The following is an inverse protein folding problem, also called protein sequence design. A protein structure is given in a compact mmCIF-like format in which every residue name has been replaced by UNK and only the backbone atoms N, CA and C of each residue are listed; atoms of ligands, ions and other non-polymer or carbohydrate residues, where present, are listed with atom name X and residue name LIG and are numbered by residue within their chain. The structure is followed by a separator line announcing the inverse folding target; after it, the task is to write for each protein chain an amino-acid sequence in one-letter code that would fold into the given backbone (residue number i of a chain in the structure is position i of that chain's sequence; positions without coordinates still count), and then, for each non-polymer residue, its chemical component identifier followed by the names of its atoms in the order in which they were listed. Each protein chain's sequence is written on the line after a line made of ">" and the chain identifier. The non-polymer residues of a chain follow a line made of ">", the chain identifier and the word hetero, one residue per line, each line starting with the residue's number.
data_IF_558507375073
#
_entry.id   IF_558507375073
#
_cell.length_a   1.000
_cell.length_b   1.000
_cell.length_c   1.000
_cell.angle_alpha   90.00
_cell.angle_beta   90.00
_cell.angle_gamma   90.00
#
_symmetry.space_group_name_H-M   'P 1'
#
loop_
_entity.id
_entity.type
_entity.pdbx_description
1 polymer ?
#
# COMPACT_ATOMS: atom_id res chain seq x y z
N UNK A 1 0.87 -6.80 9.76
CA UNK A 1 0.93 -5.41 9.88
C UNK A 1 0.39 -5.46 7.94
N UNK A 2 -0.85 -4.44 7.87
CA UNK A 2 -1.20 -4.04 6.38
C UNK A 2 -1.12 -2.83 5.81
N UNK A 3 -1.52 -2.58 4.35
CA UNK A 3 -1.14 -1.31 3.75
C UNK A 3 -2.27 -1.27 2.81
N UNK A 4 -3.21 -0.15 2.75
CA UNK A 4 -4.42 0.18 2.28
C UNK A 4 -3.59 0.82 1.13
N UNK A 5 -4.91 0.32 0.00
CA UNK A 5 -4.32 0.65 -1.25
C UNK A 5 -4.77 2.11 -1.83
N UNK A 6 -5.81 2.31 -1.29
CA UNK A 6 -6.47 3.93 -1.31
C UNK A 6 -5.27 5.16 -1.39
N UNK A 7 -4.59 4.64 -0.12
CA UNK A 7 -3.70 6.01 0.31
C UNK A 7 -2.40 5.66 -0.97
N UNK A 8 -2.24 4.49 -1.42
CA UNK A 8 -1.14 4.37 -2.59
C UNK A 8 -1.79 5.38 -3.70
N UNK A 9 -3.21 5.05 -3.85
CA UNK A 9 -4.18 5.87 -5.09
C UNK A 9 -3.98 7.12 -5.06
N UNK A 10 -4.00 7.69 -3.67
CA UNK A 10 -4.18 8.75 -3.41
C UNK A 10 -2.70 10.17 -3.90
N UNK A 11 -1.29 9.27 -3.55
CA UNK A 11 -0.42 9.67 -3.40
C UNK A 11 0.11 9.56 -5.15
N UNK A 12 0.06 8.45 -6.12
CA UNK A 12 0.24 8.00 -7.41
C UNK A 12 -0.69 8.55 -8.47
N UNK A 13 -2.21 8.73 -7.87
CA UNK A 13 -2.85 8.74 -8.83
C UNK A 13 -3.29 10.05 -8.69
N UNK A 14 -3.03 11.42 -8.05
CA UNK A 14 -3.19 12.57 -8.02
C UNK A 14 -4.94 13.08 -8.48
N UNK A 15 -5.59 13.19 -7.92
CA UNK A 15 -6.82 14.01 -7.86
C UNK A 15 -7.41 13.81 -9.32
N UNK A 16 -7.97 12.71 -9.69
CA UNK A 16 -8.79 12.70 -10.89
C UNK A 16 -10.25 12.81 -10.18
N UNK A 17 -10.87 14.02 -9.83
CA UNK A 17 -12.05 13.80 -9.78
C UNK A 17 -12.80 12.93 -10.19
N UNK A 18 -13.96 12.82 -9.64
CA UNK A 18 -15.37 12.37 -9.81
C UNK A 18 -15.85 12.48 -11.23
N UNK A 19 -14.82 12.00 -12.24
CA UNK A 19 -15.68 12.68 -13.40
C UNK A 19 -17.08 11.47 -13.84
N UNK A 20 -18.35 11.44 -13.78
CA UNK A 20 -18.56 10.67 -13.71
C UNK A 20 -18.44 10.03 -15.46
N UNK A 21 -18.79 8.71 -15.88
CA UNK A 21 -18.80 8.00 -16.72
C UNK A 21 -20.05 8.00 -17.42
N UNK A 22 -19.95 9.08 -18.29
CA UNK A 22 -21.49 9.74 -19.41
C UNK A 22 -21.26 8.68 -20.31
N UNK A 23 -21.84 7.21 -20.39
CA UNK A 23 -21.98 6.70 -21.37
C UNK A 23 -22.89 7.21 -22.58
N UNK A 24 -21.80 7.57 -23.84
CA UNK A 24 -21.93 7.91 -25.45
C UNK A 24 -21.97 7.16 -26.07
N UNK A 25 -22.67 6.51 -26.16
CA UNK A 25 -23.28 5.37 -27.57
C UNK A 25 -22.55 6.13 -28.76
N UNK A 26 -21.41 5.78 -29.58
CA UNK A 26 -21.75 5.94 -31.01
C UNK A 26 -21.29 4.80 -31.18
N UNK A 27 -22.12 4.14 -31.99
CA UNK A 27 -21.67 3.13 -33.38
C UNK A 27 -21.31 3.76 -34.43
N UNK A 28 -20.24 3.28 -35.23
CA UNK A 28 -19.83 2.75 -36.85
C UNK A 28 -18.85 2.19 -36.74
N UNK A 29 -18.72 1.41 -37.72
CA UNK A 29 -17.87 0.66 -38.50
C UNK A 29 -16.14 0.30 -38.56
N UNK A 30 -16.83 -1.42 -38.84
CA UNK A 30 -15.56 -2.18 -39.34
C UNK A 30 -14.87 -1.81 -40.41
N UNK A 31 -13.78 -2.51 -40.36
CA UNK A 31 -12.86 -3.42 -41.34
C UNK A 31 -11.83 -2.37 -42.25
N UNK A 32 -10.75 -2.61 -41.87
CA UNK A 32 -9.59 -3.13 -43.18
C UNK A 32 -8.57 -2.39 -43.93
N UNK A 33 -7.78 -2.34 -43.61
CA UNK A 33 -5.73 -2.67 -44.46
C UNK A 33 -5.68 -1.79 -45.67
N UNK A 34 -4.39 -1.08 -45.09
CA UNK A 34 -3.22 -1.61 -46.63
C UNK A 34 -2.13 -0.48 -45.69
N UNK A 35 -0.77 -0.94 -46.17
CA UNK A 35 0.43 -0.98 -46.48
C UNK A 35 1.24 0.40 -45.12
N UNK A 36 2.27 0.23 -45.10
CA UNK A 36 3.51 -0.61 -45.56
C UNK A 36 4.60 -0.50 -44.53
N UNK A 37 5.35 -1.36 -44.83
CA UNK A 37 7.02 -1.55 -44.32
C UNK A 37 7.40 -0.17 -44.78
N UNK A 38 8.47 0.23 -43.50
CA UNK A 38 9.65 1.00 -43.28
C UNK A 38 10.80 0.43 -42.31
N UNK A 39 11.98 0.43 -42.58
CA UNK A 39 12.75 -0.68 -41.92
C UNK A 39 13.81 0.49 -41.51
N UNK A 40 14.60 0.17 -40.33
CA UNK A 40 15.76 0.77 -39.33
C UNK A 40 15.91 1.85 -39.31
N UNK A 41 16.09 2.41 -38.03
CA UNK A 41 17.32 3.10 -37.51
C UNK A 41 17.66 2.66 -35.97
N UNK A 42 18.97 2.57 -35.76
CA UNK A 42 19.81 2.08 -34.55
C UNK A 42 19.27 3.68 -33.75
N UNK A 43 19.21 3.70 -32.74
CA UNK A 43 19.11 4.23 -31.35
C UNK A 43 19.77 4.13 -30.46
N UNK A 44 20.92 3.29 -30.46
CA UNK A 44 21.11 2.32 -29.12
C UNK A 44 22.29 3.69 -28.17
N UNK A 45 20.68 4.59 -27.54
CA UNK A 45 21.80 5.28 -26.56
C UNK A 45 21.01 4.80 -25.44
N UNK A 46 22.39 4.28 -24.17
CA UNK A 46 21.54 4.48 -22.41
C UNK A 46 20.87 3.67 -22.14
N UNK A 47 21.29 2.40 -21.97
CA UNK A 47 20.94 1.85 -20.96
C UNK A 47 21.46 2.46 -19.63
N UNK A 48 20.42 3.09 -19.08
CA UNK A 48 20.67 3.65 -17.93
C UNK A 48 19.44 2.90 -16.89
N UNK A 49 19.99 2.57 -16.03
CA UNK A 49 19.36 1.81 -15.03
C UNK A 49 17.82 2.88 -14.47
N UNK A 50 16.75 2.54 -14.53
CA UNK A 50 15.69 3.53 -14.02
C UNK A 50 15.96 3.97 -12.54
N UNK A 51 16.54 5.49 -12.49
CA UNK A 51 17.08 5.87 -11.28
C UNK A 51 15.46 6.31 -11.33
N UNK A 52 14.67 6.16 -9.84
CA UNK A 52 13.23 6.50 -9.72
C UNK A 52 13.92 7.71 -9.69
N UNK A 53 13.51 8.88 -10.63
CA UNK A 53 13.66 10.51 -10.98
C UNK A 53 12.43 10.96 -10.28
N UNK A 54 12.10 11.14 -9.48
CA UNK A 54 10.83 11.79 -8.83
C UNK A 54 11.09 13.42 -9.50
N UNK A 55 10.63 13.27 -10.40
CA UNK A 55 10.30 14.51 -10.44
C UNK A 55 9.23 14.79 -10.41
N UNK A 56 8.46 15.34 -9.48
CA UNK A 56 7.29 16.22 -8.79
C UNK A 56 7.53 16.13 -7.12
N UNK A 57 7.83 17.71 -7.05
CA UNK A 57 7.63 18.17 -5.59
C UNK A 57 8.73 17.98 -4.50
N UNK A 58 9.54 18.82 -4.17
CA UNK A 58 9.96 19.10 -2.95
C UNK A 58 9.05 18.71 -1.72
N UNK A 59 8.30 17.93 -1.11
CA UNK A 59 7.74 17.49 0.05
C UNK A 59 7.42 16.38 0.69
N UNK A 60 8.17 16.30 1.69
CA UNK A 60 7.92 14.56 2.08
C UNK A 60 7.08 14.19 2.19
N UNK A 61 7.14 12.81 1.72
CA UNK A 61 5.17 12.51 1.56
C UNK A 61 5.47 11.21 2.72
N UNK A 62 4.52 11.95 3.58
CA UNK A 62 3.61 12.13 4.62
C UNK A 62 2.74 10.48 4.90
N UNK A 63 3.37 9.20 5.44
CA UNK A 63 2.77 8.21 5.44
C UNK A 63 1.55 8.31 7.35
N UNK A 64 0.40 8.61 6.93
CA UNK A 64 -0.48 8.39 8.10
C UNK A 64 -0.74 6.30 8.57
N UNK A 65 -0.04 6.70 10.24
CA UNK A 65 -0.17 5.35 10.43
C UNK A 65 -0.95 5.66 11.75
N UNK A 66 -1.62 4.88 12.30
CA UNK A 66 -2.49 4.85 13.78
C UNK A 66 -1.95 3.87 14.40
N UNK A 67 -1.47 4.00 15.55
CA UNK A 67 -0.84 3.29 16.92
C UNK A 67 -1.58 3.17 17.81
N UNK A 68 -1.66 2.34 18.89
CA UNK A 68 -2.27 2.18 20.10
C UNK A 68 -1.18 2.78 21.11
N UNK A 69 -1.39 3.29 22.23
CA UNK A 69 -0.78 3.34 23.51
C UNK A 69 -1.59 2.02 24.76
N UNK A 70 -0.18 1.81 25.04
CA UNK A 70 -0.72 0.70 25.80
C UNK A 70 -1.33 1.40 27.17
N UNK A 71 -2.98 1.42 27.26
CA UNK A 71 -3.18 2.01 28.44
C UNK A 71 -2.92 1.39 29.68
N UNK A 72 -2.62 0.18 30.23
CA UNK A 72 -1.67 0.17 31.21
C UNK A 72 -0.14 1.02 32.00
N UNK A 73 0.25 1.05 30.41
CA UNK A 73 2.02 1.67 31.13
C UNK A 73 2.45 2.55 30.62
N UNK A 74 1.30 3.14 29.63
CA UNK A 74 1.11 4.25 28.64
C UNK A 74 2.15 4.34 27.75
N UNK A 75 2.86 3.06 27.00
CA UNK A 75 4.13 2.71 26.49
C UNK A 75 3.30 2.69 25.18
N UNK A 76 4.38 3.23 24.38
CA UNK A 76 4.46 3.12 22.73
C UNK A 76 4.77 2.21 21.94
N UNK A 77 4.70 1.27 21.77
CA UNK A 77 5.37 0.23 21.19
C UNK A 77 6.04 0.51 20.45
N UNK A 78 5.91 1.09 18.96
CA UNK A 78 6.47 1.30 17.86
C UNK A 78 7.35 2.91 18.08
N UNK A 79 7.75 3.41 18.74
CA UNK A 79 8.21 4.65 19.01
C UNK A 79 9.39 4.88 18.45
N UNK A 80 10.39 4.14 19.14
CA UNK A 80 11.72 3.77 18.52
C UNK A 80 11.58 3.48 16.85
N UNK A 81 10.62 2.62 16.46
CA UNK A 81 11.04 2.19 15.24
C UNK A 81 10.43 3.26 14.27
N UNK A 82 9.35 4.16 14.71
CA UNK A 82 8.76 5.66 14.12
C UNK A 82 10.05 6.26 13.77
N UNK A 83 10.97 6.64 15.15
CA UNK A 83 11.81 7.48 15.18
C UNK A 83 13.22 6.87 13.85
N UNK A 84 13.60 5.82 14.19
CA UNK A 84 14.57 5.20 13.34
C UNK A 84 14.02 5.08 11.96
N UNK A 85 13.02 5.15 11.70
CA UNK A 85 12.35 5.35 10.14
C UNK A 85 12.39 6.85 9.49
N UNK A 86 11.83 7.64 10.80
CA UNK A 86 12.25 9.11 10.19
C UNK A 86 13.28 9.77 10.48
N UNK A 87 14.27 9.18 10.84
CA UNK A 87 16.06 9.24 10.70
C UNK A 87 16.65 8.90 9.56
N UNK A 88 15.87 7.87 9.03
CA UNK A 88 16.43 6.84 8.43
C UNK A 88 16.18 7.60 6.46
N UNK A 89 15.06 8.11 6.21
CA UNK A 89 14.55 8.36 5.48
C UNK A 89 13.86 10.13 5.46
N UNK A 90 14.68 10.48 6.24
CA UNK A 90 14.54 12.50 6.07
C UNK A 90 14.79 13.25 4.89
N UNK A 91 13.47 14.13 5.02
CA UNK A 91 13.36 14.87 3.58
C UNK A 91 12.99 13.65 2.67
N UNK A 92 12.38 12.57 2.58
CA UNK A 92 11.89 11.58 1.91
C UNK A 92 10.77 11.45 2.26
N UNK A 93 10.52 10.59 3.55
CA UNK A 93 9.33 9.83 3.82
C UNK A 93 9.21 9.87 5.40
N UNK A 94 7.92 10.34 5.77
CA UNK A 94 7.59 10.58 7.37
C UNK A 94 6.66 9.91 7.66
N UNK A 95 6.11 8.89 8.87
CA UNK A 95 6.06 8.17 9.37
C UNK A 95 4.98 9.17 10.61
N UNK A 96 3.63 9.60 9.91
CA UNK A 96 3.24 10.67 10.50
C UNK A 96 2.01 9.69 11.50
N UNK A 97 2.23 9.93 12.73
CA UNK A 97 1.78 8.66 13.77
C UNK A 97 0.83 9.43 14.37
N UNK A 98 -0.31 9.05 14.65
CA UNK A 98 -1.49 9.61 15.24
C UNK A 98 -1.42 8.08 16.25
N UNK A 99 -1.14 8.45 17.89
CA UNK A 99 -1.23 7.42 19.09
C UNK A 99 -2.91 7.93 19.50
N UNK A 100 -3.24 7.02 19.92
CA UNK A 100 -4.47 6.69 20.21
C UNK A 100 -4.47 6.21 21.46
N UNK A 101 -5.26 6.83 22.42
CA UNK A 101 -5.16 6.00 24.31
C UNK A 101 -6.64 5.64 23.85
N UNK A 102 -6.88 4.41 23.26
CA UNK A 102 -8.06 3.54 23.36
C UNK A 102 -7.83 2.25 23.34
N UNK A 103 -8.66 1.70 23.64
CA UNK A 103 -8.70 0.02 23.68
C UNK A 103 -8.85 -0.49 22.22
N UNK A 104 -7.89 -2.23 22.68
CA UNK A 104 -8.24 -2.65 21.23
C UNK A 104 -9.71 -2.75 20.36
N UNK A 105 -11.01 -2.86 21.20
CA UNK A 105 -12.26 -3.59 21.16
C UNK A 105 -12.61 -1.95 20.39
N UNK A 106 -12.25 -0.64 20.83
CA UNK A 106 -12.96 0.62 20.33
C UNK A 106 -12.20 1.05 18.60
N UNK A 107 -10.60 0.70 18.89
CA UNK A 107 -9.58 0.68 17.65
C UNK A 107 -10.38 -0.35 16.56
N UNK A 108 -11.05 -1.27 16.60
CA UNK A 108 -11.71 -2.19 16.01
C UNK A 108 -12.83 -1.64 15.05
N UNK A 109 -13.80 -1.24 16.41
CA UNK A 109 -14.85 -0.54 16.12
C UNK A 109 -14.62 0.61 14.81
N UNK A 110 -13.24 1.53 15.39
CA UNK A 110 -13.25 2.67 14.45
C UNK A 110 -12.88 1.95 13.22
N UNK A 111 -11.64 0.73 13.07
CA UNK A 111 -11.86 0.65 11.79
C UNK A 111 -12.72 0.32 10.90
N UNK A 112 -14.43 -0.65 11.41
CA UNK A 112 -15.10 -0.41 10.49
C UNK A 112 -16.03 0.72 10.44
N UNK A 113 -15.96 1.82 11.35
CA UNK A 113 -16.52 3.15 10.74
C UNK A 113 -15.54 3.91 9.75
N UNK A 114 -14.59 3.67 9.64
CA UNK A 114 -13.32 4.42 9.00
C UNK A 114 -13.43 3.70 7.16
N UNK A 115 -13.24 2.14 7.57
CA UNK A 115 -13.98 1.57 6.34
C UNK A 115 -15.09 1.54 5.07
N UNK A 116 -16.21 2.49 6.15
CA UNK A 116 -17.55 2.78 5.44
C UNK A 116 -17.13 4.67 5.17
N UNK A 117 -16.49 4.90 6.23
CA UNK A 117 -16.43 6.76 5.70
C UNK A 117 -15.17 6.79 4.67
N UNK A 118 -14.48 5.36 4.60
CA UNK A 118 -13.19 5.49 3.37
C UNK A 118 -12.13 6.59 3.78
N UNK A 119 -11.84 6.34 5.21
CA UNK A 119 -10.49 6.67 5.83
C UNK A 119 -9.96 6.33 6.31
N UNK A 120 -9.56 5.14 5.87
CA UNK A 120 -9.03 4.17 7.16
C UNK A 120 -7.29 4.67 6.66
N UNK A 121 -6.17 4.49 7.56
CA UNK A 121 -4.93 5.22 7.32
C UNK A 121 -4.22 4.29 6.59
N UNK A 122 -2.98 4.73 6.28
CA UNK A 122 -1.92 3.94 5.17
C UNK A 122 -1.57 2.37 5.76
N UNK A 123 -1.38 2.43 7.05
CA UNK A 123 -0.83 1.11 7.52
C UNK A 123 -2.29 1.02 8.52
N UNK A 124 -2.89 -0.21 8.21
CA UNK A 124 -3.85 -1.06 9.08
C UNK A 124 -2.90 -2.11 10.05
N UNK A 125 -3.09 -1.58 11.29
CA UNK A 125 -2.93 -2.88 12.30
C UNK A 125 -4.21 -3.68 12.77
N UNK A 126 -4.01 -4.87 13.46
CA UNK A 126 -5.15 -5.72 13.69
C UNK A 126 -6.88 -5.62 12.80
N UNK A 127 -6.45 -6.12 11.39
CA UNK A 127 -7.30 -6.02 10.34
C UNK A 127 -8.25 -7.64 10.73
N UNK A 128 -7.09 -8.77 11.42
CA UNK A 128 -7.53 -9.95 11.52
C UNK A 128 -7.55 -10.50 12.59
N UNK A 129 -8.55 -8.93 13.46
CA UNK A 129 -9.56 -9.86 14.65
C UNK A 129 -10.80 -10.47 14.24
N UNK A 130 -11.18 -10.28 13.29
CA UNK A 130 -12.45 -10.94 12.73
C UNK A 130 -11.97 -11.64 11.19
N UNK A 131 -12.52 -12.80 11.03
CA UNK A 131 -12.16 -13.29 9.71
C UNK A 131 -13.22 -12.76 8.31
N UNK A 132 -14.45 -12.33 8.91
CA UNK A 132 -15.50 -11.36 8.23
C UNK A 132 -14.98 -10.03 7.50
N UNK A 133 -13.94 -9.46 8.80
CA UNK A 133 -13.81 -8.61 8.92
C UNK A 133 -12.61 -8.10 7.21
N UNK A 134 -11.74 -8.89 7.50
CA UNK A 134 -10.88 -9.43 6.53
C UNK A 134 -11.00 -9.70 5.16
N UNK A 135 -12.25 -10.69 4.91
CA UNK A 135 -12.35 -10.77 3.64
C UNK A 135 -13.19 -9.76 3.30
N UNK A 136 -13.99 -8.75 3.74
CA UNK A 136 -14.75 -8.02 3.49
C UNK A 136 -13.60 -6.87 2.85
N UNK A 137 -12.46 -6.85 3.75
CA UNK A 137 -11.29 -5.84 3.09
C UNK A 137 -10.72 -6.39 1.96
N UNK A 138 -10.83 -7.36 1.61
CA UNK A 138 -10.26 -8.13 0.06
C UNK A 138 -11.17 -8.34 -1.07
N UNK A 139 -11.83 -8.20 -0.45
CA UNK A 139 -13.49 -8.25 -1.91
C UNK A 139 -13.58 -6.91 -2.20
N UNK A 140 -13.30 -5.90 -1.07
CA UNK A 140 -13.34 -4.39 -1.32
C UNK A 140 -12.40 -3.84 -2.51
N UNK A 141 -11.39 -4.51 -2.40
CA UNK A 141 -9.66 -3.94 -2.70
C UNK A 141 -9.10 -3.48 -2.27
N UNK A 142 -9.51 -3.06 -0.71
CA UNK A 142 -8.86 -2.29 0.20
C UNK A 142 -7.21 -2.88 0.75
N UNK A 143 -6.87 -3.99 0.46
CA UNK A 143 -5.47 -4.23 0.78
C UNK A 143 -4.65 -5.17 -0.31
N UNK A 144 -3.14 -3.75 -0.30
CA UNK A 144 -2.18 -4.08 -1.38
C UNK A 144 -1.57 -5.55 -0.96
N UNK A 145 -1.44 -6.10 -2.29
CA UNK A 145 -1.23 -7.72 -2.17
C UNK A 145 0.81 -7.18 -2.24
N UNK A 146 1.57 -7.60 -1.21
CA UNK A 146 2.73 -7.80 -0.62
C UNK A 146 3.36 -8.55 -1.79
N UNK A 147 3.58 -9.50 -2.12
CA UNK A 147 3.74 -10.48 -2.83
C UNK A 147 4.63 -10.10 -4.23
N UNK A 148 4.63 -9.81 -4.89
CA UNK A 148 5.45 -9.08 -5.54
C UNK A 148 6.55 -8.14 -5.12
N UNK A 149 6.34 -7.24 -3.70
CA UNK A 149 7.67 -6.42 -3.70
C UNK A 149 8.11 -7.26 -2.61
N UNK A 150 8.03 -8.42 -1.57
CA UNK A 150 8.79 -8.75 -1.27
C UNK A 150 9.77 -10.04 -2.36
N UNK A 151 9.07 -10.53 -3.07
CA UNK A 151 9.23 -11.98 -4.03
C UNK A 151 10.52 -11.56 -4.94
N UNK A 152 10.41 -10.23 -5.05
CA UNK A 152 11.33 -9.48 -5.80
C UNK A 152 13.06 -8.73 -4.71
N UNK A 153 12.67 -8.72 -3.79
CA UNK A 153 13.30 -8.13 -3.02
C UNK A 153 14.19 -9.28 -1.97
N UNK A 154 15.11 -10.41 -2.29
CA UNK A 154 15.96 -11.22 -1.63
C UNK A 154 16.37 -10.83 -0.34
N UNK A 155 16.79 -9.45 0.08
CA UNK A 155 17.12 -8.93 1.68
C UNK A 155 16.18 -8.98 2.55
N UNK A 156 14.69 -7.88 1.33
CA UNK A 156 13.33 -8.08 2.75
C UNK A 156 12.74 -9.71 2.85
N UNK A 157 12.59 -10.40 1.44
CA UNK A 157 12.32 -11.67 2.16
C UNK A 157 12.92 -12.82 2.78
N UNK A 158 14.40 -12.65 2.96
CA UNK A 158 15.40 -13.61 3.48
C UNK A 158 15.06 -12.75 5.80
N UNK A 159 14.58 -11.30 5.54
CA UNK A 159 13.97 -11.04 6.83
C UNK A 159 13.22 -11.99 7.84
N UNK A 160 12.16 -12.74 7.10
CA UNK A 160 11.01 -13.50 8.05
C UNK A 160 11.67 -14.95 8.26
N UNK A 161 11.78 -15.27 8.69
CA UNK A 161 11.17 -17.66 9.16
C UNK A 161 10.11 -17.60 7.53
N UNK A 162 10.55 -18.50 6.75
CA UNK A 162 10.13 -18.64 5.79
C UNK A 162 8.74 -19.51 5.71
N UNK A 163 8.43 -20.44 6.69
CA UNK A 163 7.32 -20.96 7.24
C UNK A 163 6.30 -19.78 7.76
N UNK A 164 6.87 -18.75 8.24
CA UNK A 164 5.85 -17.69 9.03
C UNK A 164 5.04 -16.68 7.78
N UNK A 165 6.29 -16.60 6.75
CA UNK A 165 6.12 -15.45 5.60
C UNK A 165 5.16 -17.30 4.60
N UNK A 166 5.29 -18.28 4.64
CA UNK A 166 4.41 -18.70 3.63
C UNK A 166 2.69 -19.26 4.34
N UNK A 167 3.00 -19.03 5.84
CA UNK A 167 1.37 -19.28 6.90
C UNK A 167 0.64 -17.82 6.20
N UNK A 168 1.78 -16.46 6.04
CA UNK A 168 0.50 -15.53 5.44
C UNK A 168 0.06 -15.41 4.51
N UNK A 169 0.28 -16.32 3.19
CA UNK A 169 -0.25 -16.44 2.02
C UNK A 169 -1.33 -17.11 1.68
N UNK A 170 -2.15 -16.46 0.91
CA UNK A 170 -3.46 -17.11 0.42
C UNK A 170 -3.21 -18.08 -0.38
N UNK A 171 -4.21 -19.12 -1.00
CA UNK A 171 -4.39 -20.07 -1.87
C UNK A 171 -3.60 -19.43 -3.04
N UNK A 172 -3.54 -18.49 -3.38
CA UNK A 172 -3.40 -17.61 -4.50
C UNK A 172 -1.94 -17.54 -4.81
N UNK A 173 -1.31 -17.41 -3.63
CA UNK A 173 0.02 -17.54 -3.29
C UNK A 173 0.51 -15.49 -3.08
N UNK A 174 -1.08 -14.52 -3.25
CA UNK A 174 -1.16 -13.24 -2.80
C UNK A 174 -0.62 -13.40 -1.21
N UNK A 175 -0.39 -11.93 -0.89
CA UNK A 175 0.13 -12.01 0.27
C UNK A 175 -0.22 -10.75 0.79
N UNK A 176 -1.71 -10.37 1.89
CA UNK A 176 -1.74 -9.18 2.29
C UNK A 176 -1.29 -8.81 3.57
N UNK A 177 -0.89 -9.63 4.34
CA UNK A 177 -0.67 -9.87 5.95
C UNK A 177 0.77 -9.96 5.79
N UNK A 178 1.74 -8.37 6.10
CA UNK A 178 3.37 -8.51 6.27
C UNK A 178 3.37 -9.20 7.86
N UNK A 179 4.27 -9.98 7.98
CA UNK A 179 4.25 -10.67 9.16
C UNK A 179 5.27 -9.35 10.21
N UNK A 180 4.52 -9.04 11.19
CA UNK A 180 5.07 -8.94 12.59
C UNK A 180 5.89 -9.32 13.11
N UNK A 181 7.05 -9.16 13.28
CA UNK A 181 8.21 -10.50 13.88
C UNK A 181 7.20 -9.88 15.33
N UNK A 182 6.85 -12.06 15.85
CA UNK A 182 6.15 -11.73 17.76
C UNK A 182 7.26 -11.58 18.77
N UNK A 183 8.75 -10.70 19.12
CA UNK A 183 8.63 -10.98 19.88
C UNK A 183 8.43 -11.41 21.32
#
# INVERSE_FOLDING_TARGET
>A
MMINVRWIRDIYGGNKGRGGVRRTGRKKRLLCMLGTLFVLLAAGCGRSNPKITHTQKDQTVKIPITFLIDAATGKRENEDLVRAFNEAYEGIYEADVEWLAITAGEYRSNLKRWNVADELPAIITDVCFSPAFYELMLADGRLVDLAPFIDEDPEWKDAFEKDVLDTCREEDASLYICPTASN
#
